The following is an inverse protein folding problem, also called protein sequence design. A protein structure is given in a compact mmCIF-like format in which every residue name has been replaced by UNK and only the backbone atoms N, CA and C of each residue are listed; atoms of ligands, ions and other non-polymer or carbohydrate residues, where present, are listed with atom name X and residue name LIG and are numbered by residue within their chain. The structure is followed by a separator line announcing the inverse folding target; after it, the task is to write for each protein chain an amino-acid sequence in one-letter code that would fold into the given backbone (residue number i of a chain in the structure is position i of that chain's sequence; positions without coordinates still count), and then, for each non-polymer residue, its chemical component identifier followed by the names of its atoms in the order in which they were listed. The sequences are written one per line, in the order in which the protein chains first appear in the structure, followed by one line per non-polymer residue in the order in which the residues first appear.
data_IF_157311708973
#
_entry.id   IF_157311708973
#
_cell.length_a   1.000
_cell.length_b   1.000
_cell.length_c   1.000
_cell.angle_alpha   90.00
_cell.angle_beta   90.00
_cell.angle_gamma   90.00
#
_symmetry.space_group_name_H-M   'P 1'
#
loop_
_entity.id
_entity.type
_entity.pdbx_description
1 polymer ?
2 polymer ?
3 branched ?
4 branched ?
5 non-polymer ?
6 non-polymer ?
7 water ?
#
# COMPACT_ATOMS: atom_id res chain seq x y z
N UNK A 1 15.57 24.28 5.85
CA UNK A 1 14.14 24.57 5.76
C UNK A 1 13.31 23.88 6.82
N UNK A 2 12.01 23.84 6.60
CA UNK A 2 11.09 23.14 7.50
C UNK A 2 11.36 21.65 7.47
N UNK A 3 11.21 20.99 8.62
CA UNK A 3 11.40 19.54 8.69
C UNK A 3 10.43 18.83 7.76
N UNK A 4 10.97 17.96 6.92
CA UNK A 4 10.19 17.18 5.98
C UNK A 4 10.37 15.70 6.25
N UNK A 5 9.35 14.92 5.90
CA UNK A 5 9.57 13.48 5.88
C UNK A 5 10.31 13.10 4.61
N UNK A 6 11.04 11.99 4.63
CA UNK A 6 11.89 11.67 3.48
C UNK A 6 11.07 11.21 2.29
N UNK A 7 11.62 11.45 1.10
CA UNK A 7 10.95 10.99 -0.10
C UNK A 7 12.00 10.59 -1.13
N UNK A 8 11.55 9.77 -2.09
CA UNK A 8 12.44 9.19 -3.10
C UNK A 8 12.57 10.10 -4.32
N UNK A 9 13.73 10.05 -4.95
CA UNK A 9 13.86 10.56 -6.31
C UNK A 9 13.17 9.56 -7.23
N UNK A 10 12.01 9.94 -7.75
CA UNK A 10 11.19 9.02 -8.52
C UNK A 10 11.71 8.81 -9.94
N UNK A 11 12.82 9.43 -10.32
CA UNK A 11 13.41 9.23 -11.65
C UNK A 11 14.49 8.17 -11.66
N UNK A 12 14.79 7.56 -10.52
CA UNK A 12 15.83 6.55 -10.50
C UNK A 12 15.35 5.32 -11.26
N UNK A 13 16.22 4.65 -12.00
CA UNK A 13 15.79 3.49 -12.78
C UNK A 13 15.22 2.40 -11.89
N UNK A 14 14.17 1.75 -12.36
CA UNK A 14 13.53 0.68 -11.63
C UNK A 14 13.68 -0.68 -12.31
N UNK A 15 14.41 -0.72 -13.42
CA UNK A 15 14.63 -1.95 -14.18
C UNK A 15 16.07 -1.89 -14.64
N UNK A 16 16.91 -2.71 -14.06
CA UNK A 16 18.35 -2.64 -14.23
C UNK A 16 18.83 -3.99 -14.74
N UNK A 17 19.78 -3.97 -15.67
CA UNK A 17 20.37 -5.19 -16.20
C UNK A 17 21.88 -5.13 -16.05
N UNK A 18 22.48 -6.23 -15.58
CA UNK A 18 23.91 -6.26 -15.29
C UNK A 18 24.45 -7.65 -15.58
N UNK A 19 25.79 -7.72 -15.66
CA UNK A 19 26.46 -8.92 -16.17
C UNK A 19 26.82 -9.89 -15.05
N UNK A 20 26.63 -11.19 -15.35
CA UNK A 20 27.11 -12.26 -14.50
C UNK A 20 28.58 -12.02 -14.20
N UNK A 21 28.96 -12.20 -12.94
CA UNK A 21 30.35 -12.07 -12.55
C UNK A 21 30.83 -10.66 -12.31
N UNK A 22 30.03 -9.64 -12.63
CA UNK A 22 30.37 -8.26 -12.35
C UNK A 22 29.50 -7.72 -11.23
N UNK A 23 29.87 -6.55 -10.71
CA UNK A 23 29.06 -5.92 -9.68
C UNK A 23 27.80 -5.37 -10.31
N UNK A 24 26.67 -5.63 -9.68
CA UNK A 24 25.42 -4.96 -10.00
C UNK A 24 25.20 -3.84 -8.99
N UNK A 25 24.80 -2.67 -9.48
CA UNK A 25 24.56 -1.50 -8.63
C UNK A 25 23.10 -1.12 -8.73
N UNK A 26 22.41 -1.11 -7.59
CA UNK A 26 21.02 -0.71 -7.51
C UNK A 26 20.96 0.59 -6.73
N UNK A 27 20.40 1.63 -7.34
CA UNK A 27 20.44 2.97 -6.79
C UNK A 27 19.12 3.41 -6.20
N UNK A 28 19.22 4.17 -5.12
CA UNK A 28 18.08 4.70 -4.39
C UNK A 28 18.47 6.09 -3.91
N UNK A 29 17.70 7.13 -4.26
CA UNK A 29 18.02 8.47 -3.77
C UNK A 29 16.91 8.97 -2.84
N UNK A 30 17.28 9.26 -1.60
CA UNK A 30 16.32 9.67 -0.56
C UNK A 30 16.65 11.09 -0.14
N UNK A 31 15.68 11.98 -0.26
CA UNK A 31 15.82 13.37 0.18
C UNK A 31 15.24 13.53 1.57
N UNK A 32 15.86 14.40 2.38
CA UNK A 32 15.35 14.72 3.71
C UNK A 32 15.26 13.47 4.60
N UNK A 33 16.33 12.66 4.57
CA UNK A 33 16.30 11.42 5.35
C UNK A 33 16.07 11.69 6.83
N UNK A 34 16.66 12.76 7.36
CA UNK A 34 16.47 13.06 8.76
C UNK A 34 17.02 11.96 9.64
N UNK A 35 16.19 11.49 10.57
CA UNK A 35 16.56 10.47 11.53
C UNK A 35 16.14 9.06 11.11
N UNK A 36 15.64 8.90 9.89
CA UNK A 36 15.25 7.60 9.40
C UNK A 36 16.47 6.84 8.88
N UNK A 37 16.27 5.60 8.48
CA UNK A 37 17.31 4.84 7.83
C UNK A 37 16.81 4.35 6.47
N UNK A 38 17.76 4.01 5.60
CA UNK A 38 17.47 3.47 4.29
C UNK A 38 17.97 2.04 4.23
N UNK A 39 17.06 1.09 4.00
CA UNK A 39 17.40 -0.32 3.99
C UNK A 39 17.18 -0.93 2.62
N UNK A 40 17.97 -1.97 2.29
CA UNK A 40 17.76 -2.76 1.09
C UNK A 40 17.35 -4.17 1.47
N UNK A 41 16.29 -4.66 0.83
CA UNK A 41 15.67 -5.95 1.13
C UNK A 41 15.44 -6.70 -0.17
N UNK A 42 15.61 -8.02 -0.12
CA UNK A 42 15.44 -8.86 -1.29
C UNK A 42 14.02 -9.42 -1.29
N UNK A 43 13.26 -9.20 -2.38
CA UNK A 43 11.83 -9.52 -2.36
C UNK A 43 11.57 -11.02 -2.31
N UNK A 44 12.41 -11.82 -2.98
CA UNK A 44 11.99 -13.20 -3.19
C UNK A 44 11.87 -13.96 -1.87
N UNK A 45 12.71 -13.63 -0.88
CA UNK A 45 12.64 -14.30 0.41
C UNK A 45 12.50 -13.31 1.57
N UNK A 46 12.34 -12.02 1.29
CA UNK A 46 12.29 -10.96 2.31
C UNK A 46 13.57 -10.91 3.14
N UNK A 47 14.71 -11.30 2.57
CA UNK A 47 15.96 -11.23 3.32
C UNK A 47 16.41 -9.79 3.41
N UNK A 48 16.62 -9.31 4.65
CA UNK A 48 17.24 -8.01 4.87
C UNK A 48 18.70 -8.05 4.43
N UNK A 49 19.11 -7.09 3.61
CA UNK A 49 20.50 -7.06 3.13
C UNK A 49 21.33 -6.03 3.89
N UNK A 50 20.92 -4.76 3.84
CA UNK A 50 21.66 -3.66 4.45
C UNK A 50 20.68 -2.70 5.12
N UNK A 51 21.13 -2.07 6.20
CA UNK A 51 20.42 -0.95 6.82
C UNK A 51 21.41 0.19 6.94
N UNK A 52 21.15 1.30 6.24
CA UNK A 52 22.21 2.29 6.08
C UNK A 52 23.40 1.60 5.40
N UNK A 53 24.60 1.79 5.95
CA UNK A 53 25.78 1.13 5.43
C UNK A 53 26.16 -0.11 6.24
N UNK A 54 25.30 -0.54 7.16
CA UNK A 54 25.48 -1.78 7.89
C UNK A 54 24.99 -2.95 7.06
N UNK A 55 25.79 -4.01 6.95
CA UNK A 55 25.38 -5.20 6.21
C UNK A 55 24.87 -6.24 7.18
N UNK A 56 23.59 -6.61 7.05
CA UNK A 56 23.01 -7.66 7.87
C UNK A 56 23.29 -9.04 7.28
N UNK A 57 23.03 -9.23 5.99
CA UNK A 57 23.31 -10.50 5.34
C UNK A 57 24.77 -10.89 5.56
N UNK A 58 25.02 -12.19 5.68
CA UNK A 58 26.40 -12.68 5.70
C UNK A 58 26.85 -13.18 4.34
N UNK A 59 26.02 -13.05 3.31
CA UNK A 59 26.51 -13.16 1.94
C UNK A 59 27.37 -11.92 1.71
N UNK A 60 28.69 -12.11 1.72
CA UNK A 60 29.61 -10.98 1.75
C UNK A 60 29.64 -10.22 0.43
N UNK A 61 28.90 -10.65 -0.58
CA UNK A 61 28.86 -9.91 -1.85
C UNK A 61 28.04 -8.62 -1.76
N UNK A 62 27.17 -8.48 -0.76
CA UNK A 62 26.31 -7.33 -0.65
C UNK A 62 26.97 -6.22 0.15
N UNK A 63 26.88 -4.99 -0.35
CA UNK A 63 27.40 -3.84 0.37
C UNK A 63 26.66 -2.60 -0.09
N UNK A 64 26.23 -1.75 0.84
CA UNK A 64 25.56 -0.52 0.48
C UNK A 64 26.45 0.67 0.82
N UNK A 65 26.61 1.57 -0.13
CA UNK A 65 27.44 2.74 0.00
C UNK A 65 26.56 3.98 -0.06
N UNK A 66 26.97 5.01 0.67
CA UNK A 66 26.22 6.26 0.69
C UNK A 66 27.04 7.31 -0.04
N UNK A 67 26.45 7.91 -1.08
CA UNK A 67 27.09 8.98 -1.84
C UNK A 67 26.38 10.29 -1.45
N UNK A 68 27.02 11.06 -0.56
CA UNK A 68 26.34 12.18 0.09
C UNK A 68 26.01 13.31 -0.88
N UNK A 69 26.78 13.45 -1.95
CA UNK A 69 26.57 14.56 -2.87
C UNK A 69 25.29 14.40 -3.67
N UNK A 70 24.81 13.17 -3.84
CA UNK A 70 23.61 12.87 -4.61
C UNK A 70 22.54 12.21 -3.75
N UNK A 71 22.72 12.23 -2.43
CA UNK A 71 21.81 11.56 -1.50
C UNK A 71 21.50 10.13 -1.92
N UNK A 72 22.47 9.41 -2.52
CA UNK A 72 22.17 8.08 -3.04
C UNK A 72 22.67 6.99 -2.09
N UNK A 73 21.82 5.97 -1.91
CA UNK A 73 22.17 4.74 -1.19
C UNK A 73 22.21 3.65 -2.24
N UNK A 74 23.43 3.22 -2.62
CA UNK A 74 23.63 2.31 -3.74
C UNK A 74 23.95 0.93 -3.20
N UNK A 75 23.05 -0.03 -3.44
CA UNK A 75 23.31 -1.43 -3.14
C UNK A 75 24.22 -2.01 -4.21
N UNK A 76 25.34 -2.60 -3.80
CA UNK A 76 26.24 -3.30 -4.71
C UNK A 76 26.09 -4.79 -4.47
N UNK A 77 25.78 -5.53 -5.53
CA UNK A 77 25.84 -6.99 -5.50
C UNK A 77 27.11 -7.40 -6.25
N UNK A 78 28.19 -7.63 -5.50
CA UNK A 78 29.42 -8.04 -6.14
C UNK A 78 29.26 -9.42 -6.76
N UNK A 79 29.97 -9.64 -7.86
CA UNK A 79 30.05 -10.96 -8.48
C UNK A 79 28.64 -11.52 -8.66
N UNK A 80 27.78 -10.72 -9.29
CA UNK A 80 26.37 -11.08 -9.34
C UNK A 80 26.18 -12.34 -10.18
N UNK A 81 25.18 -13.12 -9.79
CA UNK A 81 24.85 -14.36 -10.46
C UNK A 81 23.40 -14.31 -10.93
N UNK A 82 23.03 -15.31 -11.74
CA UNK A 82 21.67 -15.34 -12.28
C UNK A 82 20.65 -15.49 -11.17
N UNK A 83 20.99 -16.28 -10.14
CA UNK A 83 20.09 -16.40 -8.99
C UNK A 83 19.85 -15.09 -8.26
N UNK A 84 20.65 -14.05 -8.51
CA UNK A 84 20.43 -12.77 -7.87
C UNK A 84 19.41 -11.91 -8.59
N UNK A 85 18.99 -12.32 -9.78
CA UNK A 85 17.97 -11.55 -10.50
C UNK A 85 16.67 -11.53 -9.68
N UNK A 86 15.91 -10.44 -9.84
CA UNK A 86 14.63 -10.32 -9.21
C UNK A 86 14.49 -8.96 -8.59
N UNK A 87 13.50 -8.80 -7.74
CA UNK A 87 13.16 -7.48 -7.22
C UNK A 87 13.81 -7.25 -5.86
N UNK A 88 14.36 -6.05 -5.70
CA UNK A 88 14.94 -5.56 -4.45
C UNK A 88 14.23 -4.27 -4.09
N UNK A 89 14.18 -3.95 -2.80
CA UNK A 89 13.42 -2.80 -2.34
C UNK A 89 14.33 -1.92 -1.51
N UNK A 90 14.34 -0.63 -1.83
CA UNK A 90 14.89 0.41 -0.96
C UNK A 90 13.77 0.90 -0.03
N UNK A 91 14.04 0.91 1.26
CA UNK A 91 12.97 1.07 2.25
C UNK A 91 13.36 2.14 3.28
N UNK A 92 12.54 3.18 3.42
CA UNK A 92 12.75 4.20 4.43
C UNK A 92 11.88 3.86 5.63
N UNK A 93 12.48 3.90 6.81
CA UNK A 93 11.85 3.44 8.05
C UNK A 93 10.80 4.38 8.64
N UNK A 94 10.07 5.11 7.80
CA UNK A 94 8.87 5.79 8.26
C UNK A 94 7.80 4.77 8.65
N UNK A 95 6.78 5.27 9.33
CA UNK A 95 5.56 4.51 9.65
C UNK A 95 4.37 5.26 9.07
N UNK A 96 3.67 4.73 8.04
CA UNK A 96 4.03 3.49 7.34
C UNK A 96 5.33 3.59 6.55
N UNK A 97 5.88 2.43 6.18
CA UNK A 97 7.14 2.41 5.46
C UNK A 97 6.96 2.98 4.06
N UNK A 98 8.03 3.59 3.53
CA UNK A 98 8.08 4.07 2.15
C UNK A 98 9.11 3.23 1.39
N UNK A 99 8.71 2.71 0.23
CA UNK A 99 9.51 1.74 -0.52
C UNK A 99 9.70 2.20 -1.95
N UNK A 100 10.89 1.95 -2.49
CA UNK A 100 11.18 2.12 -3.92
C UNK A 100 11.70 0.78 -4.44
N UNK A 101 10.94 0.12 -5.31
CA UNK A 101 11.27 -1.24 -5.76
C UNK A 101 11.99 -1.21 -7.10
N UNK A 102 13.08 -1.96 -7.20
CA UNK A 102 13.92 -1.98 -8.40
C UNK A 102 14.11 -3.44 -8.83
N UNK A 103 13.78 -3.73 -10.10
CA UNK A 103 13.97 -5.06 -10.66
C UNK A 103 15.37 -5.16 -11.23
N UNK A 104 15.98 -6.33 -11.03
CA UNK A 104 17.34 -6.60 -11.49
C UNK A 104 17.34 -7.81 -12.39
N UNK A 105 17.86 -7.65 -13.61
CA UNK A 105 18.11 -8.75 -14.53
C UNK A 105 19.60 -8.99 -14.60
N UNK A 106 19.97 -10.26 -14.58
CA UNK A 106 21.38 -10.64 -14.64
C UNK A 106 21.53 -11.57 -15.82
N UNK A 107 22.43 -11.20 -16.75
CA UNK A 107 22.56 -11.86 -18.04
C UNK A 107 24.05 -12.11 -18.30
N UNK A 108 24.31 -12.99 -19.27
CA UNK A 108 25.69 -13.23 -19.67
C UNK A 108 26.16 -12.29 -20.77
N UNK A 109 25.26 -11.86 -21.65
CA UNK A 109 25.67 -11.11 -22.84
C UNK A 109 24.89 -9.81 -22.99
N UNK B 3 29.03 -28.04 11.13
CA UNK B 3 28.14 -26.88 11.05
C UNK B 3 27.31 -26.69 12.32
N UNK B 4 27.84 -25.94 13.29
CA UNK B 4 27.07 -25.56 14.47
C UNK B 4 26.31 -24.27 14.19
N UNK B 5 25.44 -24.35 13.22
CA UNK B 5 24.74 -23.16 12.76
C UNK B 5 23.48 -22.92 13.57
N UNK B 6 23.01 -21.67 13.60
CA UNK B 6 21.74 -21.40 14.27
C UNK B 6 20.62 -22.24 13.69
N UNK B 7 19.65 -22.57 14.52
CA UNK B 7 18.45 -23.22 14.04
C UNK B 7 17.28 -22.83 14.93
N UNK B 8 16.08 -22.82 14.35
CA UNK B 8 14.89 -22.57 15.14
C UNK B 8 14.56 -23.77 16.00
N UNK B 9 14.16 -23.50 17.25
CA UNK B 9 13.82 -24.55 18.21
C UNK B 9 12.37 -24.96 18.08
N UNK B 10 11.47 -23.99 17.87
CA UNK B 10 10.09 -24.34 17.56
C UNK B 10 9.48 -23.20 16.78
N UNK B 11 8.32 -23.48 16.19
CA UNK B 11 7.62 -22.47 15.43
C UNK B 11 7.29 -21.27 16.29
N UNK B 12 7.34 -20.09 15.68
CA UNK B 12 6.77 -18.90 16.32
C UNK B 12 5.31 -19.16 16.60
N UNK B 13 4.90 -18.97 17.85
CA UNK B 13 3.50 -19.11 18.18
C UNK B 13 2.71 -17.96 17.56
N UNK B 14 1.51 -18.26 17.10
CA UNK B 14 0.63 -17.21 16.65
C UNK B 14 0.03 -16.49 17.86
N UNK B 15 -0.45 -15.28 17.63
CA UNK B 15 -0.96 -14.43 18.71
C UNK B 15 -2.35 -13.93 18.32
N UNK B 16 -3.29 -14.05 19.26
CA UNK B 16 -4.59 -13.43 19.17
C UNK B 16 -4.74 -12.48 20.35
N UNK B 17 -5.05 -11.22 20.07
CA UNK B 17 -5.02 -10.17 21.08
C UNK B 17 -6.10 -9.15 20.76
N UNK B 18 -6.78 -8.67 21.79
CA UNK B 18 -7.81 -7.66 21.58
C UNK B 18 -7.20 -6.30 21.26
N UNK B 19 -7.91 -5.53 20.45
CA UNK B 19 -7.46 -4.17 20.11
C UNK B 19 -7.08 -3.42 21.38
N UNK B 20 -5.95 -2.72 21.34
CA UNK B 20 -5.50 -1.90 22.44
C UNK B 20 -4.65 -2.60 23.46
N UNK B 21 -4.62 -3.93 23.46
CA UNK B 21 -3.75 -4.66 24.36
C UNK B 21 -2.40 -4.92 23.67
N UNK B 22 -1.44 -5.42 24.44
CA UNK B 22 -0.08 -5.61 23.96
C UNK B 22 0.14 -7.02 23.47
N UNK B 23 1.04 -7.17 22.50
CA UNK B 23 1.33 -8.46 21.90
C UNK B 23 2.83 -8.69 21.91
N UNK B 24 3.22 -9.96 22.02
CA UNK B 24 4.63 -10.36 21.99
C UNK B 24 4.78 -11.55 21.06
N UNK B 25 5.72 -11.46 20.11
CA UNK B 25 6.16 -12.60 19.33
C UNK B 25 7.55 -13.00 19.82
N UNK B 26 7.77 -14.31 19.90
CA UNK B 26 9.03 -14.84 20.41
C UNK B 26 9.63 -15.80 19.39
N UNK B 27 10.87 -15.55 19.02
CA UNK B 27 11.63 -16.41 18.13
C UNK B 27 12.58 -17.26 18.99
N UNK B 28 12.36 -18.58 19.03
CA UNK B 28 13.15 -19.48 19.84
C UNK B 28 14.23 -20.11 18.97
N UNK B 29 15.50 -19.87 19.33
CA UNK B 29 16.62 -20.36 18.53
C UNK B 29 17.62 -21.11 19.41
N UNK B 30 18.48 -21.88 18.76
CA UNK B 30 19.63 -22.51 19.40
C UNK B 30 20.88 -22.18 18.60
N UNK B 31 22.03 -22.14 19.30
CA UNK B 31 23.33 -21.91 18.69
C UNK B 31 23.38 -20.62 17.89
N UNK B 32 22.71 -19.56 18.38
CA UNK B 32 22.70 -18.30 17.67
C UNK B 32 24.12 -17.78 17.43
N UNK B 33 25.01 -17.95 18.40
CA UNK B 33 26.38 -17.51 18.20
C UNK B 33 26.43 -16.02 17.95
N UNK B 34 27.20 -15.62 16.94
CA UNK B 34 27.31 -14.23 16.54
C UNK B 34 26.28 -13.76 15.53
N UNK B 35 25.35 -14.63 15.15
CA UNK B 35 24.31 -14.26 14.19
C UNK B 35 23.24 -13.40 14.88
N UNK B 36 22.40 -12.75 14.07
CA UNK B 36 21.51 -11.72 14.60
C UNK B 36 20.08 -11.96 14.12
N UNK B 37 19.13 -11.73 15.02
CA UNK B 37 17.71 -11.95 14.75
C UNK B 37 17.11 -10.66 14.22
N UNK B 38 16.55 -10.72 13.02
CA UNK B 38 15.78 -9.62 12.47
C UNK B 38 14.29 -9.93 12.45
N UNK B 39 13.48 -8.87 12.60
CA UNK B 39 12.04 -8.97 12.55
C UNK B 39 11.51 -8.08 11.43
N UNK B 40 10.59 -8.60 10.64
CA UNK B 40 9.95 -7.75 9.65
C UNK B 40 8.50 -8.15 9.49
N UNK B 41 7.70 -7.20 9.06
CA UNK B 41 6.29 -7.42 8.82
C UNK B 41 6.10 -7.95 7.40
N UNK B 42 5.51 -9.14 7.27
CA UNK B 42 5.59 -9.84 5.99
C UNK B 42 4.76 -9.18 4.90
N UNK B 43 3.62 -8.57 5.22
CA UNK B 43 2.79 -8.08 4.13
C UNK B 43 3.24 -6.71 3.64
N UNK B 44 3.70 -5.83 4.54
CA UNK B 44 4.28 -4.57 4.11
C UNK B 44 5.77 -4.66 3.82
N UNK B 45 6.43 -5.74 4.23
CA UNK B 45 7.88 -5.95 4.14
C UNK B 45 8.65 -5.00 5.06
N UNK B 46 7.96 -4.27 5.94
CA UNK B 46 8.62 -3.28 6.78
C UNK B 46 9.53 -3.94 7.81
N UNK B 47 10.80 -3.52 7.83
CA UNK B 47 11.73 -4.02 8.84
C UNK B 47 11.32 -3.47 10.21
N UNK B 48 11.16 -4.36 11.18
CA UNK B 48 10.82 -3.89 12.53
C UNK B 48 12.06 -3.64 13.38
N UNK B 49 13.01 -4.58 13.35
CA UNK B 49 14.12 -4.59 14.28
C UNK B 49 15.21 -5.54 13.80
N UNK B 50 16.44 -5.30 14.25
CA UNK B 50 17.55 -6.22 14.10
C UNK B 50 18.31 -6.24 15.42
N UNK B 51 18.44 -7.44 16.02
CA UNK B 51 19.20 -7.62 17.25
C UNK B 51 18.54 -6.77 18.32
N UNK B 52 19.25 -5.87 19.00
CA UNK B 52 18.67 -5.01 20.02
C UNK B 52 18.19 -3.67 19.48
N UNK B 53 18.21 -3.44 18.18
CA UNK B 53 17.93 -2.14 17.59
C UNK B 53 16.60 -2.17 16.85
N UNK B 54 15.63 -1.37 17.34
CA UNK B 54 14.40 -1.16 16.59
C UNK B 54 14.71 -0.31 15.37
N UNK B 55 14.17 -0.70 14.23
CA UNK B 55 14.41 0.03 13.00
C UNK B 55 13.20 0.89 12.64
N UNK B 56 12.00 0.32 12.76
CA UNK B 56 10.80 1.06 12.41
C UNK B 56 10.62 2.24 13.33
N UNK B 57 10.11 3.33 12.78
CA UNK B 57 9.78 4.48 13.59
C UNK B 57 8.35 4.43 14.11
N UNK B 58 7.69 3.27 14.01
CA UNK B 58 6.48 2.96 14.75
C UNK B 58 6.79 3.02 16.25
N UNK B 59 6.25 4.01 16.99
CA UNK B 59 6.61 4.14 18.41
C UNK B 59 6.11 3.01 19.28
N UNK B 60 5.23 2.14 18.77
CA UNK B 60 4.66 1.06 19.59
C UNK B 60 5.50 -0.22 19.57
N UNK B 61 6.62 -0.24 18.84
CA UNK B 61 7.40 -1.46 18.59
C UNK B 61 8.67 -1.41 19.44
N UNK B 62 8.89 -2.46 20.22
CA UNK B 62 10.14 -2.63 20.96
C UNK B 62 10.62 -4.07 20.80
N UNK B 63 11.85 -4.33 21.23
CA UNK B 63 12.38 -5.69 21.26
C UNK B 63 13.00 -5.94 22.62
N UNK B 64 13.21 -7.23 22.92
CA UNK B 64 13.97 -7.65 24.08
C UNK B 64 14.49 -9.05 23.80
N UNK B 65 15.41 -9.50 24.67
CA UNK B 65 15.84 -10.88 24.69
C UNK B 65 15.87 -11.36 26.14
N UNK B 66 15.37 -12.56 26.37
CA UNK B 66 15.48 -13.14 27.70
C UNK B 66 16.86 -13.77 27.88
N UNK B 67 17.32 -14.47 26.85
CA UNK B 67 18.68 -15.00 26.78
C UNK B 67 19.06 -15.08 25.31
N UNK B 68 20.19 -15.73 25.02
CA UNK B 68 20.60 -15.86 23.62
C UNK B 68 19.69 -16.77 22.81
N UNK B 69 18.84 -17.55 23.47
CA UNK B 69 17.95 -18.45 22.75
C UNK B 69 16.58 -17.87 22.47
N UNK B 70 16.26 -16.68 22.98
CA UNK B 70 14.86 -16.26 23.14
C UNK B 70 14.72 -14.77 22.82
N UNK B 71 14.20 -14.47 21.64
CA UNK B 71 14.22 -13.13 21.09
C UNK B 71 12.78 -12.68 20.84
N UNK B 72 12.41 -11.53 21.41
CA UNK B 72 11.04 -11.05 21.42
C UNK B 72 10.86 -9.81 20.56
N UNK B 73 9.73 -9.75 19.89
CA UNK B 73 9.23 -8.52 19.27
C UNK B 73 7.96 -8.11 19.99
N UNK B 74 7.91 -6.86 20.46
CA UNK B 74 6.76 -6.38 21.25
C UNK B 74 5.99 -5.32 20.48
N UNK B 75 4.67 -5.49 20.39
CA UNK B 75 3.77 -4.51 19.78
C UNK B 75 2.80 -4.02 20.84
N UNK B 76 2.96 -2.76 21.25
CA UNK B 76 2.10 -2.18 22.28
C UNK B 76 0.80 -1.68 21.66
N UNK B 77 -0.28 -1.84 22.40
CA UNK B 77 -1.57 -1.21 22.07
C UNK B 77 -1.95 -1.50 20.62
N UNK B 78 -2.14 -2.79 20.33
CA UNK B 78 -2.27 -3.24 18.95
C UNK B 78 -3.49 -2.61 18.30
N UNK B 79 -3.38 -2.31 17.02
CA UNK B 79 -4.50 -1.84 16.22
C UNK B 79 -4.79 -2.85 15.12
N UNK B 80 -5.89 -2.59 14.39
CA UNK B 80 -6.24 -3.43 13.26
C UNK B 80 -5.15 -3.46 12.20
N UNK B 81 -4.45 -2.33 12.01
CA UNK B 81 -3.42 -2.26 10.97
C UNK B 81 -2.23 -3.17 11.27
N UNK B 82 -2.08 -3.62 12.52
CA UNK B 82 -0.98 -4.50 12.90
C UNK B 82 -1.21 -5.95 12.48
N UNK B 83 -2.45 -6.32 12.13
CA UNK B 83 -2.76 -7.68 11.69
C UNK B 83 -1.78 -8.14 10.61
N UNK B 84 -1.45 -9.44 10.63
CA UNK B 84 -0.66 -10.02 9.57
C UNK B 84 0.57 -10.76 10.09
N UNK B 85 1.46 -11.12 9.17
CA UNK B 85 2.57 -11.98 9.48
C UNK B 85 3.77 -11.18 9.97
N UNK B 86 4.44 -11.72 10.99
CA UNK B 86 5.68 -11.17 11.51
C UNK B 86 6.75 -12.26 11.39
N UNK B 87 7.75 -11.98 10.57
CA UNK B 87 8.82 -12.90 10.22
C UNK B 87 10.02 -12.73 11.14
N UNK B 88 10.45 -13.83 11.75
CA UNK B 88 11.73 -13.89 12.43
C UNK B 88 12.75 -14.41 11.42
N UNK B 89 13.88 -13.75 11.32
CA UNK B 89 14.90 -14.00 10.30
C UNK B 89 16.28 -14.10 10.95
N UNK B 90 17.13 -15.00 10.45
CA UNK B 90 18.51 -15.14 10.91
C UNK B 90 19.45 -14.89 9.74
N UNK B 91 20.49 -14.09 9.96
CA UNK B 91 21.43 -13.82 8.87
C UNK B 91 22.44 -14.94 8.65
N UNK B 92 21.99 -16.18 8.73
CA UNK B 92 22.80 -17.29 8.22
C UNK B 92 22.91 -17.22 6.70
N UNK B 93 23.75 -18.08 6.13
CA UNK B 93 23.88 -18.21 4.68
C UNK B 93 23.70 -19.67 4.31
N UNK B 94 22.54 -20.06 3.77
CA UNK B 94 21.41 -19.18 3.40
C UNK B 94 20.61 -18.71 4.60
N UNK B 95 19.84 -17.64 4.39
CA UNK B 95 19.01 -17.11 5.46
C UNK B 95 18.00 -18.14 5.90
N UNK B 96 17.63 -18.09 7.18
CA UNK B 96 16.56 -18.90 7.72
C UNK B 96 15.46 -17.98 8.25
N UNK B 97 14.21 -18.41 8.10
CA UNK B 97 13.12 -17.55 8.59
C UNK B 97 11.95 -18.41 9.01
N UNK B 98 11.10 -17.83 9.86
CA UNK B 98 9.83 -18.35 10.30
C UNK B 98 8.86 -17.19 10.40
N UNK B 99 7.56 -17.47 10.28
CA UNK B 99 6.55 -16.42 10.38
C UNK B 99 5.50 -16.80 11.43
N UNK B 100 5.13 -15.83 12.25
CA UNK B 100 3.97 -15.96 13.13
C UNK B 100 2.96 -14.87 12.81
N UNK B 101 1.70 -15.14 13.14
CA UNK B 101 0.63 -14.26 12.66
C UNK B 101 -0.12 -13.63 13.82
N UNK B 102 -0.43 -12.34 13.66
CA UNK B 102 -1.15 -11.58 14.66
C UNK B 102 -2.61 -11.47 14.24
N UNK B 103 -3.50 -11.94 15.11
CA UNK B 103 -4.94 -11.75 14.95
C UNK B 103 -5.40 -10.72 15.97
N UNK B 104 -6.04 -9.66 15.48
CA UNK B 104 -6.52 -8.57 16.31
C UNK B 104 -8.05 -8.69 16.39
N UNK B 105 -8.57 -8.91 17.59
CA UNK B 105 -10.01 -9.12 17.76
C UNK B 105 -10.61 -7.89 18.44
N UNK B 106 -11.81 -7.52 18.01
CA UNK B 106 -12.45 -6.33 18.53
C UNK B 106 -13.36 -6.65 19.70
N UNK C 1 1.22 -5.91 -6.69
CA UNK C 1 1.58 -7.28 -6.98
C UNK C 1 2.89 -7.41 -7.74
N UNK C 2 3.55 -6.27 -7.98
CA UNK C 2 4.78 -6.26 -8.77
C UNK C 2 5.59 -5.01 -8.44
N UNK C 3 6.82 -4.97 -8.96
CA UNK C 3 7.66 -3.79 -8.83
C UNK C 3 7.22 -2.66 -9.76
N UNK C 4 6.51 -2.98 -10.83
CA UNK C 4 6.20 -1.96 -11.85
C UNK C 4 4.86 -1.31 -11.52
N UNK C 5 4.86 -0.51 -10.46
CA UNK C 5 3.69 0.12 -9.88
C UNK C 5 3.90 1.62 -9.67
N UNK C 6 2.85 2.41 -9.68
CA UNK C 6 3.01 3.87 -9.66
C UNK C 6 3.41 4.39 -8.29
N UNK C 7 3.98 5.60 -8.28
CA UNK C 7 4.33 6.29 -7.05
C UNK C 7 3.75 7.71 -7.04
N UNK C 8 3.20 8.09 -5.89
CA UNK C 8 2.83 9.48 -5.62
C UNK C 8 4.06 10.33 -5.35
N UNK C 9 4.00 11.59 -5.79
CA UNK C 9 4.92 12.62 -5.32
C UNK C 9 4.46 13.04 -3.92
N UNK C 10 5.16 12.58 -2.89
CA UNK C 10 4.75 12.81 -1.50
C UNK C 10 5.07 14.21 -1.01
N UNK C 11 5.60 15.09 -1.87
CA UNK C 11 5.82 16.48 -1.49
C UNK C 11 4.65 17.38 -1.89
N UNK C 12 3.61 16.84 -2.49
CA UNK C 12 2.46 17.67 -2.83
C UNK C 12 1.71 18.08 -1.56
N UNK C 13 1.18 19.30 -1.50
CA UNK C 13 0.52 19.75 -0.27
C UNK C 13 -0.62 18.83 0.13
N UNK C 14 -0.76 18.61 1.43
CA UNK C 14 -1.83 17.78 1.95
C UNK C 14 -2.84 18.58 2.76
N UNK C 15 -2.66 19.89 2.85
CA UNK C 15 -3.56 20.78 3.57
C UNK C 15 -3.62 22.07 2.77
N UNK C 16 -4.77 22.34 2.15
CA UNK C 16 -4.95 23.46 1.23
C UNK C 16 -6.09 24.34 1.72
N UNK C 17 -5.89 25.65 1.68
CA UNK C 17 -6.90 26.61 2.07
C UNK C 17 -7.21 27.50 0.87
N UNK C 18 -8.50 27.62 0.55
CA UNK C 18 -8.96 28.40 -0.58
C UNK C 18 -10.18 29.20 -0.17
N UNK C 19 -10.43 30.30 -0.90
CA UNK C 19 -11.48 31.23 -0.54
C UNK C 19 -12.86 30.78 -1.05
N UNK C 20 -13.89 31.10 -0.27
CA UNK C 20 -15.27 30.85 -0.69
C UNK C 20 -15.53 31.57 -2.00
N UNK C 21 -16.21 30.90 -2.92
CA UNK C 21 -16.59 31.54 -4.16
C UNK C 21 -15.51 31.59 -5.22
N UNK C 22 -14.32 31.06 -4.94
CA UNK C 22 -13.25 30.95 -5.93
C UNK C 22 -13.02 29.48 -6.23
N UNK C 23 -12.24 29.21 -7.29
CA UNK C 23 -11.87 27.83 -7.59
C UNK C 23 -10.85 27.32 -6.57
N UNK C 24 -11.09 26.14 -6.05
CA UNK C 24 -10.07 25.44 -5.27
C UNK C 24 -9.40 24.40 -6.16
N UNK C 25 -8.08 24.29 -6.03
CA UNK C 25 -7.30 23.37 -6.86
C UNK C 25 -6.57 22.42 -5.93
N UNK C 26 -6.79 21.12 -6.12
CA UNK C 26 -6.13 20.09 -5.33
C UNK C 26 -5.28 19.26 -6.28
N UNK C 27 -3.99 19.14 -5.96
CA UNK C 27 -3.02 18.57 -6.87
C UNK C 27 -2.58 17.20 -6.43
N UNK C 28 -2.28 16.36 -7.41
CA UNK C 28 -1.85 14.99 -7.20
C UNK C 28 -0.88 14.67 -8.32
N UNK C 29 0.31 14.16 -7.99
CA UNK C 29 1.31 13.84 -9.00
C UNK C 29 1.70 12.37 -8.88
N UNK C 30 1.66 11.65 -10.00
CA UNK C 30 1.85 10.20 -10.03
C UNK C 30 2.91 9.88 -11.08
N UNK C 31 3.93 9.14 -10.66
CA UNK C 31 5.01 8.72 -11.53
C UNK C 31 4.86 7.23 -11.81
N UNK C 32 5.27 6.82 -13.01
CA UNK C 32 5.22 5.42 -13.44
C UNK C 32 3.79 4.88 -13.42
N UNK C 33 2.85 5.68 -13.93
CA UNK C 33 1.45 5.29 -13.81
C UNK C 33 1.16 4.00 -14.56
N UNK C 34 1.84 3.77 -15.69
CA UNK C 34 1.56 2.57 -16.47
C UNK C 34 0.13 2.56 -16.97
N UNK C 35 -0.57 1.45 -16.78
CA UNK C 35 -1.95 1.36 -17.23
C UNK C 35 -2.98 1.50 -16.10
N UNK C 36 -2.58 2.11 -14.97
CA UNK C 36 -3.52 2.36 -13.89
C UNK C 36 -4.27 3.67 -14.15
N UNK C 37 -5.31 3.91 -13.36
CA UNK C 37 -6.02 5.18 -13.44
C UNK C 37 -5.76 6.01 -12.20
N UNK C 38 -6.02 7.31 -12.33
CA UNK C 38 -5.91 8.28 -11.25
C UNK C 38 -7.30 8.87 -11.05
N UNK C 39 -7.85 8.69 -9.87
CA UNK C 39 -9.21 9.16 -9.58
C UNK C 39 -9.20 10.10 -8.38
N UNK C 40 -10.16 11.01 -8.36
CA UNK C 40 -10.41 11.85 -7.20
C UNK C 40 -11.74 11.47 -6.57
N UNK C 41 -11.73 11.27 -5.24
CA UNK C 41 -12.92 10.89 -4.48
C UNK C 41 -13.07 11.87 -3.33
N UNK C 42 -14.33 12.06 -2.89
CA UNK C 42 -14.63 12.92 -1.73
C UNK C 42 -14.87 12.05 -0.49
N UNK C 43 -14.10 12.30 0.58
CA UNK C 43 -14.19 11.43 1.75
C UNK C 43 -15.55 11.53 2.46
N UNK C 44 -16.15 12.72 2.55
CA UNK C 44 -17.29 12.82 3.46
C UNK C 44 -18.44 11.91 3.06
N UNK C 45 -18.67 11.70 1.76
CA UNK C 45 -19.74 10.80 1.33
C UNK C 45 -19.25 9.71 0.39
N UNK C 46 -17.92 9.59 0.21
CA UNK C 46 -17.32 8.63 -0.72
C UNK C 46 -17.79 8.84 -2.15
N UNK C 47 -18.15 10.08 -2.52
CA UNK C 47 -18.59 10.33 -3.89
C UNK C 47 -17.41 10.33 -4.83
N UNK C 48 -17.48 9.49 -5.87
CA UNK C 48 -16.51 9.51 -6.94
C UNK C 48 -16.69 10.79 -7.73
N UNK C 49 -15.60 11.56 -7.88
CA UNK C 49 -15.65 12.81 -8.61
C UNK C 49 -15.17 12.63 -10.04
N UNK C 50 -13.93 12.20 -10.22
CA UNK C 50 -13.30 12.12 -11.54
C UNK C 50 -12.41 10.88 -11.61
N UNK C 51 -12.26 10.35 -12.82
CA UNK C 51 -11.29 9.28 -13.11
C UNK C 51 -10.61 9.66 -14.42
N UNK C 52 -9.28 9.69 -14.42
CA UNK C 52 -8.59 10.33 -15.52
C UNK C 52 -9.09 11.76 -15.65
N UNK C 53 -9.47 12.16 -16.87
CA UNK C 53 -10.11 13.46 -17.08
C UNK C 53 -11.63 13.37 -17.21
N UNK C 54 -12.21 12.18 -17.00
CA UNK C 54 -13.64 11.99 -17.06
C UNK C 54 -14.27 12.42 -15.74
N UNK C 55 -15.28 13.31 -15.81
CA UNK C 55 -16.02 13.71 -14.62
C UNK C 55 -17.21 12.77 -14.43
N UNK C 56 -17.20 12.02 -13.33
CA UNK C 56 -18.34 11.17 -12.99
C UNK C 56 -19.46 11.98 -12.33
N UNK C 57 -19.11 12.82 -11.35
CA UNK C 57 -20.13 13.61 -10.66
C UNK C 57 -20.84 14.53 -11.67
N UNK C 58 -22.13 14.73 -11.47
CA UNK C 58 -22.85 15.72 -12.27
C UNK C 58 -22.99 17.04 -11.55
N UNK C 59 -22.29 17.22 -10.43
CA UNK C 59 -22.01 18.57 -9.92
C UNK C 59 -21.00 19.17 -10.88
N UNK C 60 -21.49 20.06 -11.74
CA UNK C 60 -20.72 20.64 -12.83
C UNK C 60 -19.49 21.39 -12.35
N UNK C 61 -19.38 21.68 -11.05
CA UNK C 61 -18.26 22.48 -10.55
C UNK C 61 -16.95 21.69 -10.52
N UNK C 62 -17.02 20.36 -10.61
CA UNK C 62 -15.82 19.54 -10.50
C UNK C 62 -15.23 19.26 -11.88
N UNK C 63 -13.90 19.36 -11.99
CA UNK C 63 -13.20 18.97 -13.21
C UNK C 63 -11.75 18.66 -12.87
N UNK C 64 -11.21 17.60 -13.45
CA UNK C 64 -9.80 17.25 -13.29
C UNK C 64 -9.07 17.43 -14.61
N UNK C 65 -7.96 18.14 -14.57
CA UNK C 65 -7.11 18.34 -15.73
C UNK C 65 -5.82 17.57 -15.52
N UNK C 66 -5.32 16.98 -16.60
CA UNK C 66 -4.06 16.25 -16.59
C UNK C 66 -3.00 17.10 -17.27
N UNK C 67 -1.92 17.35 -16.56
CA UNK C 67 -0.81 18.15 -17.05
C UNK C 67 0.36 17.20 -17.30
N UNK C 68 0.51 16.81 -18.57
CA UNK C 68 1.50 15.79 -18.91
C UNK C 68 2.91 16.23 -18.53
N UNK C 69 3.18 17.54 -18.61
CA UNK C 69 4.50 18.07 -18.30
C UNK C 69 4.93 17.72 -16.88
N UNK C 70 4.02 17.85 -15.92
CA UNK C 70 4.35 17.70 -14.51
C UNK C 70 3.71 16.47 -13.91
N UNK C 71 3.10 15.62 -14.74
CA UNK C 71 2.41 14.40 -14.31
C UNK C 71 1.44 14.67 -13.16
N UNK C 72 0.68 15.77 -13.28
CA UNK C 72 -0.25 16.18 -12.24
C UNK C 72 -1.69 16.02 -12.71
N UNK C 73 -2.51 15.47 -11.84
CA UNK C 73 -3.96 15.38 -12.03
C UNK C 73 -4.55 16.37 -11.04
N UNK C 74 -4.97 17.54 -11.54
CA UNK C 74 -5.40 18.63 -10.69
C UNK C 74 -6.93 18.65 -10.67
N UNK C 75 -7.50 18.38 -9.49
CA UNK C 75 -8.93 18.57 -9.26
C UNK C 75 -9.24 20.04 -9.06
N UNK C 76 -10.16 20.57 -9.86
CA UNK C 76 -10.67 21.92 -9.68
C UNK C 76 -12.08 21.83 -9.13
N UNK C 77 -12.37 22.59 -8.09
CA UNK C 77 -13.72 22.78 -7.57
C UNK C 77 -14.08 24.24 -7.83
N UNK C 78 -14.84 24.49 -8.90
CA UNK C 78 -15.23 25.85 -9.20
C UNK C 78 -16.23 26.37 -8.18
N UNK C 79 -16.24 27.70 -7.99
CA UNK C 79 -17.26 28.35 -7.16
C UNK C 79 -17.40 27.66 -5.80
N UNK C 80 -16.26 27.47 -5.14
CA UNK C 80 -16.23 26.61 -3.97
C UNK C 80 -17.13 27.14 -2.84
N UNK C 81 -17.78 26.23 -2.15
CA UNK C 81 -18.64 26.54 -1.02
C UNK C 81 -17.99 26.06 0.26
N UNK C 82 -18.49 26.55 1.40
CA UNK C 82 -18.02 26.05 2.67
C UNK C 82 -18.28 24.56 2.82
N UNK C 83 -19.38 24.07 2.23
CA UNK C 83 -19.67 22.64 2.26
C UNK C 83 -18.62 21.80 1.54
N UNK C 84 -17.80 22.37 0.67
CA UNK C 84 -16.78 21.60 -0.02
C UNK C 84 -15.55 21.33 0.84
N UNK C 85 -15.43 22.00 1.99
CA UNK C 85 -14.29 21.75 2.86
C UNK C 85 -14.33 20.31 3.36
N UNK C 86 -13.15 19.72 3.53
CA UNK C 86 -13.00 18.39 4.06
C UNK C 86 -11.96 17.65 3.26
N UNK C 87 -11.90 16.35 3.46
CA UNK C 87 -10.80 15.55 2.90
C UNK C 87 -11.22 14.96 1.57
N UNK C 88 -10.30 15.01 0.60
CA UNK C 88 -10.41 14.39 -0.72
C UNK C 88 -9.22 13.46 -0.88
N UNK C 89 -9.34 12.48 -1.76
CA UNK C 89 -8.15 11.67 -2.02
C UNK C 89 -7.98 11.44 -3.51
N UNK C 90 -6.72 11.44 -3.90
CA UNK C 90 -6.29 10.99 -5.21
C UNK C 90 -5.92 9.51 -5.10
N UNK C 91 -6.48 8.71 -5.99
CA UNK C 91 -6.43 7.27 -5.81
C UNK C 91 -5.89 6.60 -7.07
N UNK C 92 -4.96 5.67 -6.90
CA UNK C 92 -4.46 4.90 -8.05
C UNK C 92 -5.00 3.48 -7.95
N UNK C 93 -5.42 2.93 -9.08
CA UNK C 93 -6.19 1.69 -9.14
C UNK C 93 -5.36 0.43 -8.98
N UNK C 94 -4.30 0.48 -8.16
CA UNK C 94 -3.55 -0.71 -7.81
C UNK C 94 -4.40 -1.61 -6.90
N UNK C 95 -4.00 -2.86 -6.77
CA UNK C 95 -4.57 -3.77 -5.76
C UNK C 95 -3.45 -4.29 -4.88
N UNK C 96 -3.38 -3.90 -3.60
CA UNK C 96 -4.32 -3.02 -2.90
C UNK C 96 -4.22 -1.58 -3.39
N UNK C 97 -5.25 -0.82 -3.09
CA UNK C 97 -5.35 0.53 -3.59
C UNK C 97 -4.34 1.41 -2.85
N UNK C 98 -3.92 2.47 -3.52
CA UNK C 98 -3.02 3.44 -2.92
C UNK C 98 -3.64 4.81 -3.03
N UNK C 99 -3.48 5.62 -1.97
CA UNK C 99 -4.22 6.87 -1.85
C UNK C 99 -3.29 8.00 -1.44
N UNK C 100 -3.59 9.20 -1.92
CA UNK C 100 -2.97 10.43 -1.45
C UNK C 100 -4.09 11.36 -0.99
N UNK C 101 -4.31 11.47 0.32
CA UNK C 101 -5.41 12.27 0.82
C UNK C 101 -4.98 13.72 1.04
N UNK C 102 -5.88 14.65 0.70
CA UNK C 102 -5.59 16.08 0.73
C UNK C 102 -6.77 16.76 1.42
N UNK C 103 -6.49 17.54 2.46
CA UNK C 103 -7.55 18.25 3.17
C UNK C 103 -7.74 19.65 2.59
N UNK C 104 -9.00 20.05 2.45
CA UNK C 104 -9.37 21.34 1.87
C UNK C 104 -10.11 22.17 2.89
N UNK C 105 -9.60 23.36 3.19
CA UNK C 105 -10.30 24.33 4.01
C UNK C 105 -10.82 25.44 3.14
N UNK C 106 -12.05 25.87 3.40
CA UNK C 106 -12.72 26.91 2.62
C UNK C 106 -13.02 28.06 3.57
N UNK C 107 -12.44 29.23 3.31
CA UNK C 107 -12.50 30.34 4.25
C UNK C 107 -13.11 31.55 3.56
N UNK C 108 -13.64 32.46 4.38
CA UNK C 108 -14.09 33.74 3.86
C UNK C 108 -12.92 34.72 3.87
N UNK D 4 -38.51 12.64 -14.26
CA UNK D 4 -37.91 11.34 -14.06
C UNK D 4 -36.43 11.44 -13.72
N UNK D 5 -36.07 11.09 -12.49
CA UNK D 5 -34.68 11.03 -12.06
C UNK D 5 -34.39 9.60 -11.61
N UNK D 6 -33.12 9.16 -11.72
CA UNK D 6 -32.80 7.80 -11.27
C UNK D 6 -33.19 7.60 -9.82
N UNK D 7 -33.66 6.41 -9.51
CA UNK D 7 -34.11 6.07 -8.17
C UNK D 7 -33.76 4.61 -7.90
N UNK D 8 -33.34 4.33 -6.67
CA UNK D 8 -33.19 2.94 -6.25
C UNK D 8 -34.55 2.27 -6.10
N UNK D 9 -34.58 0.96 -6.32
CA UNK D 9 -35.80 0.18 -6.18
C UNK D 9 -35.72 -0.83 -5.03
N UNK D 10 -34.52 -1.26 -4.66
CA UNK D 10 -34.37 -2.33 -3.67
C UNK D 10 -33.00 -2.19 -3.04
N UNK D 11 -32.89 -2.62 -1.79
CA UNK D 11 -31.61 -2.52 -1.09
C UNK D 11 -30.60 -3.51 -1.67
N UNK D 12 -29.34 -3.34 -1.26
CA UNK D 12 -28.26 -4.25 -1.62
C UNK D 12 -28.21 -5.36 -0.57
N UNK D 13 -28.34 -6.60 -1.02
CA UNK D 13 -28.37 -7.70 -0.07
C UNK D 13 -26.98 -7.97 0.50
N UNK D 14 -26.89 -8.04 1.82
CA UNK D 14 -25.69 -8.55 2.45
C UNK D 14 -25.42 -9.97 1.97
N UNK D 15 -24.14 -10.31 1.84
CA UNK D 15 -23.73 -11.61 1.31
C UNK D 15 -22.75 -12.24 2.29
N UNK D 16 -22.97 -13.51 2.59
CA UNK D 16 -22.04 -14.31 3.39
C UNK D 16 -21.64 -15.51 2.54
N UNK D 17 -20.33 -15.68 2.32
CA UNK D 17 -19.82 -16.78 1.50
C UNK D 17 -18.48 -17.22 2.06
N UNK D 18 -18.18 -18.51 1.90
CA UNK D 18 -16.90 -19.06 2.33
C UNK D 18 -15.77 -18.58 1.42
N UNK D 19 -14.57 -18.53 1.99
CA UNK D 19 -13.36 -18.24 1.22
C UNK D 19 -13.31 -19.12 -0.02
N UNK D 20 -12.88 -18.53 -1.14
CA UNK D 20 -12.74 -19.27 -2.39
C UNK D 20 -13.98 -19.30 -3.25
N UNK D 21 -15.15 -18.99 -2.69
CA UNK D 21 -16.39 -18.88 -3.43
C UNK D 21 -16.54 -17.48 -4.03
N UNK D 22 -17.55 -17.32 -4.87
CA UNK D 22 -17.82 -16.05 -5.54
C UNK D 22 -18.99 -15.32 -4.88
N UNK D 23 -19.00 -14.00 -5.05
CA UNK D 23 -20.09 -13.18 -4.51
C UNK D 23 -20.58 -12.24 -5.60
N UNK D 24 -21.85 -11.84 -5.48
CA UNK D 24 -22.42 -10.82 -6.36
C UNK D 24 -23.23 -9.84 -5.51
N UNK D 25 -22.96 -8.55 -5.69
CA UNK D 25 -23.81 -7.50 -5.17
C UNK D 25 -24.58 -6.87 -6.31
N UNK D 26 -25.83 -6.48 -6.04
CA UNK D 26 -26.72 -6.04 -7.09
C UNK D 26 -27.37 -4.73 -6.69
N UNK D 27 -27.26 -3.76 -7.58
CA UNK D 27 -27.88 -2.46 -7.43
C UNK D 27 -29.09 -2.43 -8.36
N UNK D 28 -30.28 -2.33 -7.76
CA UNK D 28 -31.54 -2.28 -8.50
C UNK D 28 -32.02 -0.83 -8.56
N UNK D 29 -32.13 -0.29 -9.77
CA UNK D 29 -32.50 1.10 -9.98
C UNK D 29 -33.67 1.16 -10.96
N UNK D 30 -34.26 2.35 -11.06
CA UNK D 30 -35.22 2.67 -12.11
C UNK D 30 -34.94 4.07 -12.63
N UNK D 31 -35.22 4.28 -13.91
CA UNK D 31 -35.12 5.59 -14.59
C UNK D 31 -33.69 6.10 -14.63
N UNK D 32 -32.73 5.18 -14.77
CA UNK D 32 -31.32 5.55 -14.78
C UNK D 32 -31.01 6.54 -15.89
N UNK D 33 -31.60 6.34 -17.07
CA UNK D 33 -31.34 7.25 -18.18
C UNK D 33 -29.88 7.27 -18.54
N UNK D 34 -29.35 8.47 -18.71
CA UNK D 34 -27.95 8.72 -18.98
C UNK D 34 -27.05 8.77 -17.77
N UNK D 35 -27.60 8.59 -16.57
CA UNK D 35 -26.77 8.53 -15.37
C UNK D 35 -26.05 7.18 -15.31
N UNK D 36 -25.08 7.09 -14.39
CA UNK D 36 -24.12 5.99 -14.36
C UNK D 36 -23.99 5.42 -12.95
N UNK D 37 -23.95 4.09 -12.87
CA UNK D 37 -23.78 3.36 -11.61
C UNK D 37 -22.31 3.16 -11.32
N UNK D 38 -21.88 3.56 -10.13
CA UNK D 38 -20.52 3.34 -9.66
C UNK D 38 -20.51 2.39 -8.48
N UNK D 39 -19.40 1.65 -8.35
CA UNK D 39 -19.22 0.70 -7.27
C UNK D 39 -17.90 1.03 -6.56
N UNK D 40 -17.92 0.99 -5.23
CA UNK D 40 -16.74 1.38 -4.47
C UNK D 40 -16.67 0.55 -3.19
N UNK D 41 -15.46 0.14 -2.81
CA UNK D 41 -15.29 -0.60 -1.56
C UNK D 41 -15.22 0.40 -0.40
N UNK D 42 -16.12 0.27 0.58
CA UNK D 42 -16.31 1.36 1.54
C UNK D 42 -15.11 1.53 2.47
N UNK D 43 -14.50 0.43 2.95
CA UNK D 43 -13.51 0.57 4.01
C UNK D 43 -12.15 1.06 3.48
N UNK D 44 -11.74 0.60 2.30
CA UNK D 44 -10.55 1.09 1.63
C UNK D 44 -10.81 2.29 0.73
N UNK D 45 -12.08 2.61 0.44
CA UNK D 45 -12.53 3.64 -0.49
C UNK D 45 -12.17 3.33 -1.95
N UNK D 46 -11.67 2.12 -2.25
CA UNK D 46 -11.18 1.79 -3.59
C UNK D 46 -12.33 1.70 -4.59
N UNK D 47 -12.19 2.44 -5.70
CA UNK D 47 -13.21 2.36 -6.75
C UNK D 47 -13.15 1.01 -7.42
N UNK D 48 -14.30 0.34 -7.49
CA UNK D 48 -14.31 -0.95 -8.16
C UNK D 48 -14.64 -0.83 -9.64
N UNK D 49 -15.66 -0.02 -9.97
CA UNK D 49 -16.13 0.04 -11.35
C UNK D 49 -17.02 1.25 -11.53
N UNK D 50 -17.16 1.68 -12.78
CA UNK D 50 -18.10 2.73 -13.18
C UNK D 50 -18.74 2.28 -14.49
N UNK D 51 -20.07 2.23 -14.51
CA UNK D 51 -20.83 1.81 -15.69
C UNK D 51 -20.39 0.41 -16.15
N UNK D 52 -19.76 0.32 -17.33
CA UNK D 52 -19.28 -0.97 -17.82
C UNK D 52 -17.77 -1.14 -17.68
N UNK D 53 -17.08 -0.20 -17.06
CA UNK D 53 -15.63 -0.25 -16.91
C UNK D 53 -15.25 -0.74 -15.52
N UNK D 54 -14.51 -1.83 -15.45
CA UNK D 54 -13.87 -2.19 -14.19
C UNK D 54 -12.69 -1.26 -14.01
N UNK D 55 -12.61 -0.65 -12.83
CA UNK D 55 -11.53 0.30 -12.56
C UNK D 55 -10.42 -0.33 -11.73
N UNK D 56 -10.76 -1.08 -10.68
CA UNK D 56 -9.73 -1.77 -9.90
C UNK D 56 -8.96 -2.78 -10.75
N UNK D 57 -7.67 -2.88 -10.50
CA UNK D 57 -6.87 -3.88 -11.19
C UNK D 57 -6.87 -5.20 -10.45
N UNK D 58 -7.73 -5.37 -9.44
CA UNK D 58 -8.01 -6.69 -8.90
C UNK D 58 -8.61 -7.54 -10.01
N UNK D 59 -7.94 -8.62 -10.45
CA UNK D 59 -8.45 -9.40 -11.57
C UNK D 59 -9.71 -10.18 -11.23
N UNK D 60 -10.05 -10.31 -9.95
CA UNK D 60 -11.22 -11.09 -9.55
C UNK D 60 -12.52 -10.31 -9.64
N UNK D 61 -12.49 -9.02 -9.97
CA UNK D 61 -13.68 -8.17 -10.00
C UNK D 61 -14.16 -7.98 -11.44
N UNK D 62 -15.45 -8.21 -11.68
CA UNK D 62 -16.07 -7.87 -12.95
C UNK D 62 -17.39 -7.16 -12.70
N UNK D 63 -17.99 -6.64 -13.77
CA UNK D 63 -19.33 -6.06 -13.69
C UNK D 63 -20.19 -6.60 -14.83
N UNK D 64 -21.49 -6.62 -14.59
CA UNK D 64 -22.46 -6.91 -15.62
C UNK D 64 -23.73 -6.13 -15.29
N UNK D 65 -24.63 -6.06 -16.26
CA UNK D 65 -25.95 -5.54 -15.98
C UNK D 65 -26.97 -6.29 -16.82
N UNK D 66 -28.03 -6.77 -16.19
CA UNK D 66 -29.03 -7.57 -16.90
C UNK D 66 -29.90 -6.69 -17.78
N UNK D 67 -30.25 -5.52 -17.27
CA UNK D 67 -31.07 -4.56 -18.00
C UNK D 67 -30.66 -3.19 -17.48
N UNK D 68 -31.37 -2.16 -17.90
CA UNK D 68 -31.02 -0.83 -17.41
C UNK D 68 -31.37 -0.65 -15.94
N UNK D 69 -32.02 -1.64 -15.30
CA UNK D 69 -32.45 -1.54 -13.92
C UNK D 69 -31.59 -2.34 -12.95
N UNK D 70 -30.76 -3.26 -13.44
CA UNK D 70 -30.09 -4.26 -12.61
C UNK D 70 -28.59 -4.25 -12.90
N UNK D 71 -27.80 -3.76 -11.95
CA UNK D 71 -26.36 -3.56 -12.10
C UNK D 71 -25.65 -4.41 -11.05
N UNK D 72 -24.69 -5.23 -11.52
CA UNK D 72 -24.05 -6.24 -10.71
C UNK D 72 -22.57 -5.93 -10.56
N UNK D 73 -22.04 -6.21 -9.37
CA UNK D 73 -20.61 -6.28 -9.12
C UNK D 73 -20.28 -7.71 -8.72
N UNK D 74 -19.40 -8.36 -9.47
CA UNK D 74 -19.04 -9.75 -9.23
C UNK D 74 -17.63 -9.84 -8.67
N UNK D 75 -17.46 -10.62 -7.61
CA UNK D 75 -16.15 -10.86 -7.01
C UNK D 75 -15.92 -12.37 -7.01
N UNK D 76 -14.97 -12.81 -7.84
CA UNK D 76 -14.63 -14.21 -7.95
C UNK D 76 -13.67 -14.62 -6.85
N UNK D 77 -13.80 -15.87 -6.39
CA UNK D 77 -12.90 -16.47 -5.39
C UNK D 77 -12.56 -15.52 -4.26
N UNK D 78 -13.53 -15.20 -3.40
CA UNK D 78 -13.33 -14.13 -2.43
C UNK D 78 -12.23 -14.50 -1.44
N UNK D 79 -11.54 -13.47 -0.97
CA UNK D 79 -10.48 -13.59 0.00
C UNK D 79 -10.88 -12.84 1.27
N UNK D 80 -10.15 -13.11 2.35
CA UNK D 80 -10.45 -12.45 3.62
C UNK D 80 -10.43 -10.92 3.46
N UNK D 81 -9.51 -10.41 2.65
CA UNK D 81 -9.39 -8.96 2.51
C UNK D 81 -10.51 -8.34 1.68
N UNK D 82 -11.37 -9.17 1.07
CA UNK D 82 -12.55 -8.67 0.37
C UNK D 82 -13.69 -8.30 1.32
N UNK D 83 -13.62 -8.74 2.58
CA UNK D 83 -14.63 -8.40 3.57
C UNK D 83 -14.80 -6.89 3.64
N UNK D 84 -16.04 -6.46 3.93
CA UNK D 84 -16.36 -5.06 4.11
C UNK D 84 -17.57 -4.65 3.30
N UNK D 85 -17.81 -3.34 3.24
CA UNK D 85 -18.97 -2.81 2.55
C UNK D 85 -18.68 -2.53 1.09
N UNK D 86 -19.67 -2.82 0.25
CA UNK D 86 -19.62 -2.47 -1.16
C UNK D 86 -20.73 -1.49 -1.44
N UNK D 87 -20.36 -0.30 -1.90
CA UNK D 87 -21.29 0.81 -2.09
C UNK D 87 -21.63 0.94 -3.55
N UNK D 88 -22.91 0.96 -3.85
CA UNK D 88 -23.39 1.32 -5.16
C UNK D 88 -23.81 2.80 -5.15
N UNK D 89 -23.50 3.48 -6.24
CA UNK D 89 -23.52 4.94 -6.29
C UNK D 89 -24.10 5.38 -7.62
N UNK D 90 -25.01 6.37 -7.58
CA UNK D 90 -25.54 7.02 -8.77
C UNK D 90 -25.00 8.44 -8.85
N UNK D 91 -24.60 8.89 -10.05
CA UNK D 91 -24.11 10.27 -10.18
C UNK D 91 -25.24 11.28 -10.40
N UNK D 92 -26.36 11.09 -9.74
CA UNK D 92 -27.32 12.18 -9.60
C UNK D 92 -26.68 13.32 -8.81
N UNK D 93 -27.38 14.45 -8.75
CA UNK D 93 -26.87 15.64 -8.06
C UNK D 93 -27.96 16.15 -7.14
N UNK D 94 -27.85 15.95 -5.82
CA UNK D 94 -26.81 15.21 -5.09
C UNK D 94 -26.77 13.71 -5.41
N UNK D 95 -25.63 13.10 -5.12
CA UNK D 95 -25.47 11.68 -5.36
C UNK D 95 -26.40 10.88 -4.48
N UNK D 96 -26.66 9.65 -4.89
CA UNK D 96 -27.42 8.70 -4.08
C UNK D 96 -26.62 7.42 -3.98
N UNK D 97 -26.83 6.67 -2.90
CA UNK D 97 -26.03 5.47 -2.69
C UNK D 97 -26.69 4.51 -1.73
N UNK D 98 -26.33 3.23 -1.88
CA UNK D 98 -26.65 2.16 -0.95
C UNK D 98 -25.38 1.34 -0.71
N UNK D 99 -25.34 0.63 0.42
CA UNK D 99 -24.19 -0.22 0.75
C UNK D 99 -24.67 -1.59 1.20
N UNK D 100 -23.98 -2.63 0.73
CA UNK D 100 -24.16 -3.97 1.25
C UNK D 100 -22.82 -4.53 1.67
N UNK D 101 -22.86 -5.58 2.48
CA UNK D 101 -21.65 -6.06 3.15
C UNK D 101 -21.35 -7.50 2.79
N UNK D 102 -20.09 -7.75 2.46
CA UNK D 102 -19.57 -9.10 2.23
C UNK D 102 -19.01 -9.64 3.53
N UNK D 103 -19.55 -10.76 4.00
CA UNK D 103 -18.98 -11.49 5.12
C UNK D 103 -18.25 -12.69 4.54
N UNK D 104 -16.96 -12.79 4.84
CA UNK D 104 -16.12 -13.89 4.35
C UNK D 104 -15.84 -14.81 5.53
N UNK D 105 -16.42 -16.00 5.49
CA UNK D 105 -16.25 -16.97 6.56
C UNK D 105 -15.15 -17.95 6.19
N UNK D 106 -14.31 -18.28 7.16
CA UNK D 106 -13.25 -19.26 6.95
C UNK D 106 -13.65 -20.56 7.61
N UNK D 107 -14.10 -21.56 6.83
CA UNK D 107 -14.50 -22.83 7.46
C UNK D 107 -13.33 -23.63 8.02
N UNK D 108 -12.15 -23.56 7.40
CA UNK D 108 -11.01 -24.36 7.84
C UNK D 108 -10.05 -23.55 8.70
#
# INVERSE_FOLDING_TARGET
GSWNEPYFDLTMPRNITSLVGKSAYLGCRVKHLGNKTVAWIRHRDLHILTVGTYTYTTDQRFQTSYHRDIDEWTLQIKWAQQRDAGVYECQISTQPVRSYSVNLNIVHHHHHH
SRAFQPEFVESISNVSVAVGRDATFTCHVRHLGGYRVGWLKADTKAIQAIHENVITHNPRVTVSHLDQNTWNLHIKAVSEEDRGGYMCQLNTDPMKSQIGFLDVVIPHHHHHH
GSWNEPYFDLTMPRNITSLVGKSAYLGCRVKHLGNKTVAWIRHRDLHILTVGTYTYTTDQRFQTSYHRDIDEWTLQIKWAQQRDAGVYECQISTQPVRSYSVNLNIVHHHHHH
SRAFQPEFVESISNVSVAVGRDATFTCHVRHLGGYRVGWLKADTKAIQAIHENVITHNPRVTVSHLDQNTWNLHIKAVSEEDRGGYMCQLNTDPMKSQIGFLDVVIPHHHHHH
#
